data_IF_806169350657
#
_entry.id   IF_806169350657
#
_cell.length_a   1.000
_cell.length_b   1.000
_cell.length_c   1.000
_cell.angle_alpha   90.00
_cell.angle_beta   90.00
_cell.angle_gamma   90.00
#
_symmetry.space_group_name_H-M   'P 1'
#
loop_
_entity.id
_entity.type
_entity.pdbx_description
1 polymer ?
#
# COMPACT_ATOMS: atom_id res chain seq x y z
N UNK A 1 59.44 7.46 -41.23
CA UNK A 1 58.29 7.09 -41.14
C UNK A 1 58.03 7.23 -39.67
N UNK A 2 57.63 8.25 -39.54
CA UNK A 2 57.07 8.94 -37.57
C UNK A 2 55.99 9.40 -37.12
N UNK A 3 55.13 8.99 -38.15
CA UNK A 3 53.63 10.15 -38.04
C UNK A 3 52.39 9.07 -37.49
N UNK A 4 52.54 7.97 -37.08
CA UNK A 4 51.43 7.34 -37.19
C UNK A 4 51.08 7.07 -35.45
N UNK A 5 52.47 7.00 -34.62
CA UNK A 5 52.13 6.85 -33.00
C UNK A 5 51.47 7.68 -32.56
N UNK A 6 51.26 9.07 -32.81
CA UNK A 6 50.45 10.31 -32.11
C UNK A 6 49.03 9.56 -32.19
N UNK A 7 48.48 9.56 -33.62
CA UNK A 7 47.30 9.07 -33.80
C UNK A 7 46.28 8.20 -33.67
N UNK A 8 47.35 6.82 -33.28
CA UNK A 8 46.47 6.03 -32.62
C UNK A 8 46.09 6.51 -30.66
N UNK A 9 47.38 6.89 -30.46
CA UNK A 9 46.80 7.62 -28.86
C UNK A 9 46.02 8.19 -28.51
N UNK A 10 45.60 8.91 -29.50
CA UNK A 10 44.23 10.31 -29.60
C UNK A 10 42.90 9.36 -30.56
N UNK A 11 42.76 8.82 -30.74
CA UNK A 11 41.91 7.65 -31.02
C UNK A 11 41.02 6.83 -30.17
N UNK A 12 42.31 6.45 -28.92
CA UNK A 12 41.66 5.57 -27.80
C UNK A 12 41.07 6.44 -27.10
N UNK A 13 41.98 7.22 -26.88
CA UNK A 13 41.23 8.51 -25.90
C UNK A 13 39.86 8.90 -26.02
N UNK A 14 39.66 9.19 -27.38
CA UNK A 14 38.48 9.33 -27.76
C UNK A 14 37.15 8.50 -27.87
N UNK A 15 37.83 7.47 -28.20
CA UNK A 15 36.80 6.47 -27.97
C UNK A 15 36.35 5.82 -26.30
N UNK A 16 37.06 6.20 -25.34
CA UNK A 16 36.45 6.08 -24.19
C UNK A 16 35.87 6.86 -24.02
N UNK A 17 36.10 8.46 -24.03
CA UNK A 17 35.40 9.76 -23.89
C UNK A 17 33.61 9.48 -24.11
N UNK A 18 33.70 8.62 -25.98
CA UNK A 18 32.33 8.82 -26.38
C UNK A 18 31.48 7.26 -25.67
N UNK A 19 31.97 6.45 -25.02
CA UNK A 19 31.32 5.41 -23.80
C UNK A 19 30.94 6.22 -22.63
N UNK A 20 31.65 7.15 -22.08
CA UNK A 20 31.28 7.92 -21.11
C UNK A 20 29.98 8.68 -21.24
N UNK A 21 29.80 9.50 -22.20
CA UNK A 21 28.99 9.80 -23.04
C UNK A 21 27.62 9.77 -22.90
N UNK A 22 27.46 8.53 -23.78
CA UNK A 22 26.65 7.42 -23.85
C UNK A 22 26.05 6.95 -22.81
N UNK A 23 27.03 6.33 -21.87
CA UNK A 23 25.90 6.23 -21.08
C UNK A 23 25.69 7.07 -19.94
N UNK A 24 26.53 8.27 -19.82
CA UNK A 24 24.80 9.28 -19.27
C UNK A 24 24.22 10.19 -19.71
N UNK A 25 23.52 9.38 -21.30
CA UNK A 25 22.50 9.65 -21.52
C UNK A 25 21.55 8.48 -21.54
N UNK A 26 21.99 7.33 -21.60
CA UNK A 26 21.54 5.93 -21.21
C UNK A 26 20.84 5.95 -19.46
N UNK A 27 21.68 6.07 -18.73
CA UNK A 27 21.67 5.84 -16.85
C UNK A 27 20.74 6.40 -16.82
N UNK A 28 20.05 7.69 -17.07
CA UNK A 28 19.18 8.68 -16.77
C UNK A 28 17.97 8.24 -17.11
N UNK A 29 17.75 7.52 -18.47
CA UNK A 29 16.29 7.33 -19.36
C UNK A 29 16.33 5.72 -18.07
N UNK A 30 17.22 4.70 -17.77
CA UNK A 30 17.33 3.36 -17.00
C UNK A 30 16.39 3.56 -15.69
N UNK A 31 17.18 4.65 -14.87
CA UNK A 31 16.96 5.13 -13.65
C UNK A 31 15.68 5.59 -13.54
N UNK A 32 15.00 6.20 -14.54
CA UNK A 32 13.58 7.15 -14.82
C UNK A 32 12.84 5.57 -14.74
N UNK A 33 12.81 4.30 -15.15
CA UNK A 33 12.24 3.58 -15.65
C UNK A 33 11.72 2.47 -14.52
N UNK A 34 13.66 2.33 -13.96
CA UNK A 34 13.80 1.50 -12.33
C UNK A 34 12.72 2.36 -11.04
N UNK A 35 12.94 3.43 -10.95
CA UNK A 35 12.24 3.99 -10.33
C UNK A 35 10.69 3.96 -10.23
N UNK A 36 10.43 4.13 -11.67
CA UNK A 36 8.70 4.39 -12.17
C UNK A 36 8.38 2.80 -11.95
N UNK A 37 8.82 1.66 -11.89
CA UNK A 37 8.32 0.60 -12.18
C UNK A 37 8.27 -0.05 -10.06
N UNK A 38 9.38 0.39 -9.91
CA UNK A 38 9.26 0.26 -8.30
C UNK A 38 8.37 1.30 -7.45
N UNK A 39 7.53 2.16 -8.04
CA UNK A 39 6.42 2.77 -7.47
C UNK A 39 5.54 2.16 -7.71
N UNK A 40 5.65 1.90 -9.23
CA UNK A 40 3.69 0.80 -8.99
C UNK A 40 3.92 -0.39 -8.09
N UNK A 41 4.94 -0.82 -8.29
CA UNK A 41 5.33 -2.31 -7.06
C UNK A 41 4.99 -2.26 -5.69
N UNK A 42 5.64 -0.98 -5.27
CA UNK A 42 4.56 -0.34 -4.13
C UNK A 42 3.58 0.41 -3.75
N UNK A 43 2.91 0.57 -4.83
CA UNK A 43 1.36 0.63 -4.75
C UNK A 43 0.82 -0.48 -4.94
N UNK A 44 0.94 -1.65 -5.96
CA UNK A 44 0.14 -2.68 -5.80
C UNK A 44 0.40 -3.37 -4.65
N UNK A 45 1.63 -3.27 -3.93
CA UNK A 45 1.92 -4.14 -2.37
C UNK A 45 0.93 -3.86 -1.53
N UNK A 46 1.19 -2.66 -1.01
CA UNK A 46 -0.15 -1.72 -0.14
C UNK A 46 -1.73 -1.88 -0.68
N UNK A 47 -1.84 -2.04 -1.89
CA UNK A 47 -3.28 -2.33 -2.52
C UNK A 47 -3.83 -4.05 -2.05
N UNK A 48 -2.60 -4.48 -1.84
CA UNK A 48 -2.76 -6.43 -1.75
C UNK A 48 -3.31 -6.46 -0.09
N UNK A 49 -1.89 -5.48 0.79
CA UNK A 49 -2.07 -5.78 2.18
C UNK A 49 -3.66 -4.89 3.06
N UNK A 50 -3.69 -3.84 2.46
CA UNK A 50 -5.10 -3.21 2.67
C UNK A 50 -5.99 -4.29 2.57
N UNK A 51 -6.49 -4.66 1.13
CA UNK A 51 -7.65 -5.76 1.08
C UNK A 51 -7.08 -6.90 2.06
N UNK A 52 -5.95 -7.56 2.19
CA UNK A 52 -6.14 -8.66 3.19
C UNK A 52 -6.22 -8.11 4.87
N UNK A 53 -6.17 -6.78 5.26
CA UNK A 53 -6.52 -6.32 6.53
C UNK A 53 -7.74 -6.03 6.59
N UNK A 54 -8.31 -6.04 5.69
CA UNK A 54 -9.96 -5.62 5.74
C UNK A 54 -10.63 -6.73 5.91
N UNK A 55 -9.88 -8.01 5.30
CA UNK A 55 -10.38 -9.25 5.41
C UNK A 55 -10.36 -9.74 6.39
N UNK A 56 -9.30 -9.86 7.31
CA UNK A 56 -8.58 -10.37 8.18
C UNK A 56 -9.87 -9.35 9.67
N UNK A 57 -9.85 -8.51 9.32
CA UNK A 57 -10.80 -7.56 10.47
C UNK A 57 -12.44 -7.79 9.78
N UNK A 58 -12.71 -7.69 8.95
CA UNK A 58 -14.16 -8.79 8.87
C UNK A 58 -14.10 -9.99 9.59
N UNK A 59 -13.40 -10.87 9.23
CA UNK A 59 -14.06 -12.30 9.80
C UNK A 59 -13.39 -12.25 11.17
N UNK A 60 -12.51 -11.30 11.92
CA UNK A 60 -12.47 -11.38 13.56
C UNK A 60 -13.86 -10.68 13.82
N UNK A 61 -14.60 -9.50 13.31
CA UNK A 61 -15.66 -8.96 13.71
C UNK A 61 -16.99 -10.13 13.54
N UNK A 62 -16.81 -11.31 12.07
CA UNK A 62 -17.58 -11.95 12.28
C UNK A 62 -17.57 -13.48 13.35
N UNK A 63 -16.43 -13.43 13.87
CA UNK A 63 -16.16 -14.61 14.63
C UNK A 63 -16.73 -13.61 15.70
N UNK A 64 -16.99 -12.45 16.48
CA UNK A 64 -17.59 -11.80 17.79
C UNK A 64 -16.90 -11.31 18.30
N UNK A 65 -15.15 -11.48 18.07
CA UNK A 65 -14.16 -10.39 18.78
C UNK A 65 -14.31 -9.05 18.86
N UNK A 66 -14.25 -8.39 20.11
CA UNK A 66 -14.00 -6.99 20.53
C UNK A 66 -13.69 -6.00 19.38
N UNK A 67 -14.22 -4.82 19.15
CA UNK A 67 -13.53 -3.93 18.49
C UNK A 67 -12.15 -3.64 18.79
N UNK A 68 -11.53 -3.70 19.90
CA UNK A 68 -10.23 -3.64 20.02
C UNK A 68 -9.41 -4.52 19.61
N UNK A 69 -9.78 -6.15 19.65
CA UNK A 69 -8.81 -6.88 18.90
C UNK A 69 -9.39 -7.01 17.30
N UNK A 70 -9.97 -6.72 17.05
CA UNK A 70 -10.20 -5.97 15.48
C UNK A 70 -9.63 -5.07 14.86
N UNK A 71 -9.66 -4.01 15.85
CA UNK A 71 -8.31 -3.36 15.12
C UNK A 71 -7.05 -3.54 15.29
N UNK A 72 -6.72 -4.20 16.41
CA UNK A 72 -5.56 -4.57 16.47
C UNK A 72 -4.73 -5.41 15.31
N UNK A 73 -5.86 -6.49 15.17
CA UNK A 73 -5.50 -7.13 13.96
C UNK A 73 -5.15 -7.20 12.64
N UNK A 74 -6.23 -5.63 12.10
CA UNK A 74 -6.02 -5.22 11.15
C UNK A 74 -5.05 -4.16 10.95
N UNK A 75 -3.93 -3.71 11.79
CA UNK A 75 -2.91 -2.83 12.10
C UNK A 75 -1.93 -4.34 12.12
N UNK A 76 -2.14 -5.21 12.27
CA UNK A 76 -1.10 -5.87 12.61
C UNK A 76 -0.78 -6.73 11.32
N UNK A 77 -1.78 -7.22 10.44
CA UNK A 77 -1.99 -7.58 8.87
C UNK A 77 -1.57 -6.39 7.93
N UNK A 78 -1.48 -5.56 7.98
CA UNK A 78 -1.39 -3.72 7.80
C UNK A 78 -0.18 -3.97 7.44
N UNK A 79 0.76 -3.64 9.08
CA UNK A 79 2.15 -3.94 8.76
C UNK A 79 3.15 -4.74 8.58
N UNK A 80 2.52 -5.68 8.87
CA UNK A 80 3.04 -7.21 7.89
C UNK A 80 2.98 -7.04 6.46
N UNK A 81 1.66 -6.58 6.13
CA UNK A 81 1.99 -6.36 4.27
C UNK A 81 2.94 -4.94 3.95
N UNK A 82 3.47 -4.20 4.82
CA UNK A 82 4.03 -3.26 4.72
C UNK A 82 3.76 -1.45 4.48
N UNK A 83 1.82 -1.70 5.15
CA UNK A 83 1.70 -0.50 5.34
C UNK A 83 2.02 0.36 6.56
N UNK A 84 2.03 1.21 6.40
CA UNK A 84 2.63 2.65 7.20
C UNK A 84 1.87 2.82 8.56
N UNK A 85 1.44 2.06 10.05
CA UNK A 85 0.66 2.42 10.47
C UNK A 85 -0.44 3.22 10.51
N UNK A 86 0.52 4.98 10.77
CA UNK A 86 -0.07 5.98 11.08
C UNK A 86 -0.79 6.81 9.23
N UNK A 87 -0.54 6.37 8.76
CA UNK A 87 -1.31 6.21 7.46
C UNK A 87 -2.78 5.34 7.38
N UNK A 88 -3.18 4.82 8.22
CA UNK A 88 -4.03 3.79 8.56
C UNK A 88 -5.10 4.76 9.63
N UNK A 89 -5.73 5.61 9.09
CA UNK A 89 -6.76 6.22 9.55
C UNK A 89 -8.42 6.38 10.31
N UNK A 90 -8.75 5.43 9.54
CA UNK A 90 -10.41 4.91 9.84
C UNK A 90 -10.10 3.85 9.28
N UNK A 91 -10.70 3.01 10.79
CA UNK A 91 -11.05 1.61 10.38
C UNK A 91 -12.98 1.46 11.39
N UNK A 92 -13.44 1.59 10.53
CA UNK A 92 -15.23 1.77 10.35
C UNK A 92 -15.39 0.14 10.36
N UNK A 93 -15.88 -0.36 11.52
CA UNK A 93 -16.96 -1.41 11.71
C UNK A 93 -18.10 -1.28 11.69
N UNK A 94 -19.18 -2.02 11.28
CA UNK A 94 -20.47 -1.81 10.80
C UNK A 94 -21.04 -3.01 11.11
N UNK A 95 -22.55 -2.96 11.09
CA UNK A 95 -23.49 -4.12 11.54
C UNK A 95 -24.13 -4.22 10.77
N UNK A 96 -25.24 -5.04 9.89
CA UNK A 96 -26.94 -4.61 9.82
C UNK A 96 -27.74 -5.86 10.42
N UNK A 97 -28.55 -5.78 10.82
CA UNK A 97 -29.57 -6.76 11.67
C UNK A 97 -30.58 -6.93 10.82
N UNK A 98 -30.93 -6.35 9.21
CA UNK A 98 -31.80 -6.47 8.38
C UNK A 98 -32.35 -5.28 8.28
N UNK A 99 -32.87 -5.48 7.03
CA UNK A 99 -33.66 -3.45 6.38
C UNK A 99 -32.72 -2.92 5.63
N UNK A 100 -31.03 -2.96 5.59
CA UNK A 100 -30.45 -2.32 4.38
C UNK A 100 -29.86 -1.76 5.31
N UNK A 101 -30.09 -0.64 6.18
CA UNK A 101 -29.07 0.15 7.07
C UNK A 101 -28.24 -0.54 7.88
N UNK A 102 -26.51 0.30 7.73
CA UNK A 102 -25.71 0.03 8.58
C UNK A 102 -25.47 0.83 9.62
N UNK A 103 -25.29 0.15 11.04
CA UNK A 103 -24.69 0.86 12.29
C UNK A 103 -23.76 0.52 12.14
N UNK A 104 -22.76 1.26 13.19
CA UNK A 104 -21.60 1.34 13.69
C UNK A 104 -21.28 0.29 15.03
N UNK A 105 -20.62 -0.33 14.20
CA UNK A 105 -20.22 -1.88 15.76
C UNK A 105 -20.01 -0.93 16.40
N UNK A 106 -20.54 -1.96 17.78
CA UNK A 106 -20.14 -1.93 19.34
C UNK A 106 -19.98 -2.53 20.32
N UNK A 107 -18.42 -2.63 20.92
CA UNK A 107 -18.80 -3.81 22.12
C UNK A 107 -19.78 -4.35 22.95
N UNK A 108 -20.10 -5.13 23.36
CA UNK A 108 -21.00 -5.68 23.90
C UNK A 108 -20.88 -5.22 25.54
N UNK A 109 -22.14 -4.95 26.15
CA UNK A 109 -21.50 -4.73 27.69
C UNK A 109 -20.59 -5.26 28.74
N UNK A 110 -20.27 -6.30 28.13
CA UNK A 110 -18.94 -6.63 28.60
C UNK A 110 -17.47 -7.09 28.25
N UNK A 111 -17.48 -5.51 27.18
CA UNK A 111 -16.08 -5.49 26.34
C UNK A 111 -15.51 -6.62 25.80
N UNK A 112 -16.02 -7.71 25.93
CA UNK A 112 -14.99 -8.75 25.32
C UNK A 112 -15.57 -9.71 23.87
N UNK A 113 -16.53 -9.11 23.26
CA UNK A 113 -17.11 -9.47 22.01
C UNK A 113 -17.73 -8.28 21.68
N UNK A 114 -18.32 -8.78 20.41
CA UNK A 114 -19.07 -7.35 19.36
C UNK A 114 -20.38 -7.58 19.52
N UNK A 115 -21.59 -6.64 19.90
CA UNK A 115 -22.69 -6.21 20.37
C UNK A 115 -23.86 -6.92 18.77
N UNK A 116 -23.04 -7.29 18.25
CA UNK A 116 -23.71 -7.73 16.60
C UNK A 116 -24.41 -9.29 17.57
N UNK A 117 -25.68 -9.43 16.79
CA UNK A 117 -25.93 -11.08 16.73
C UNK A 117 -25.81 -11.61 15.70
N UNK A 118 -26.09 -13.22 15.85
CA UNK A 118 -25.54 -14.33 15.17
C UNK A 118 -26.30 -14.13 14.02
N UNK A 119 -25.83 -14.33 12.39
CA UNK A 119 -26.69 -14.13 11.36
C UNK A 119 -27.03 -12.94 10.90
N UNK A 120 -26.22 -11.49 11.66
CA UNK A 120 -26.08 -10.54 11.20
C UNK A 120 -24.99 -9.69 10.07
N UNK A 121 -25.20 -9.31 9.18
CA UNK A 121 -23.68 -9.25 8.12
C UNK A 121 -22.96 -7.73 9.09
N UNK A 122 -22.01 -8.01 8.99
CA UNK A 122 -20.26 -7.01 9.58
C UNK A 122 -19.89 -6.57 8.29
N UNK A 123 -19.21 -5.36 8.21
CA UNK A 123 -18.90 -4.62 7.43
C UNK A 123 -17.57 -4.10 8.05
N UNK A 124 -16.20 -4.42 7.27
CA UNK A 124 -15.35 -3.56 7.67
C UNK A 124 -14.58 -2.45 6.57
N UNK A 125 -14.66 -1.02 6.65
CA UNK A 125 -14.32 0.17 6.33
C UNK A 125 -12.55 0.61 6.28
N UNK A 126 -11.31 0.41 5.86
CA UNK A 126 -10.38 0.67 6.05
C UNK A 126 -10.10 1.68 5.05
N UNK A 127 -9.68 3.13 5.46
CA UNK A 127 -8.93 4.40 4.50
C UNK A 127 -7.46 4.07 4.81
N UNK A 128 -7.08 3.90 3.78
CA UNK A 128 -5.08 4.67 3.97
C UNK A 128 -4.92 5.21 2.91
N UNK A 129 -3.94 6.35 3.28
CA UNK A 129 -3.13 7.31 2.91
C UNK A 129 -2.10 6.82 2.61
N UNK A 130 -1.55 6.76 1.13
CA UNK A 130 -0.14 5.86 0.39
C UNK A 130 0.61 6.83 0.41
N UNK A 131 1.89 6.91 1.05
CA UNK A 131 2.62 8.13 0.87
C UNK A 131 3.62 7.96 -0.32
N UNK A 132 3.16 8.73 -1.64
CA UNK A 132 4.32 8.54 -3.00
C UNK A 132 5.20 9.06 -2.82
N UNK A 133 6.24 8.69 -3.58
CA UNK A 133 7.62 9.37 -3.67
C UNK A 133 7.22 10.34 -5.01
N UNK A 134 6.14 10.12 -5.77
CA UNK A 134 6.30 11.47 -6.49
C UNK A 134 5.45 12.72 -5.70
N UNK A 135 5.38 12.46 -4.30
CA UNK A 135 5.20 13.97 -3.23
C UNK A 135 6.02 14.75 -3.60
N UNK A 136 7.43 14.42 -3.67
CA UNK A 136 8.83 14.71 -3.72
C UNK A 136 8.32 15.61 -5.32
N UNK A 137 8.69 15.40 -6.01
CA UNK A 137 8.17 15.44 -7.55
C UNK A 137 7.18 16.84 -7.89
N UNK A 138 5.52 16.61 -7.33
CA UNK A 138 4.56 16.91 -7.32
C UNK A 138 3.66 16.86 -6.18
N UNK A 139 3.81 18.19 -5.35
CA UNK A 139 3.05 18.32 -3.99
C UNK A 139 1.75 18.49 -4.66
N UNK A 140 0.61 17.44 -4.18
CA UNK A 140 -0.93 17.70 -4.73
C UNK A 140 -1.22 16.57 -4.38
N UNK A 141 -0.88 15.69 -5.09
CA UNK A 141 -1.69 14.47 -5.42
C UNK A 141 -1.64 13.32 -4.28
N UNK A 142 -2.79 13.22 -3.50
CA UNK A 142 -2.76 12.60 -2.53
C UNK A 142 -3.57 11.04 -3.19
N UNK A 143 -3.50 10.33 -3.43
CA UNK A 143 -4.60 9.03 -3.56
C UNK A 143 -4.94 8.55 -2.41
N UNK A 144 -6.23 8.51 -1.76
CA UNK A 144 -6.54 7.75 -0.89
C UNK A 144 -7.18 6.51 -1.56
N UNK A 145 -6.92 5.44 -0.46
CA UNK A 145 -7.75 4.09 -0.61
C UNK A 145 -8.26 3.28 0.11
N UNK A 146 -9.60 3.21 -0.51
CA UNK A 146 -10.72 2.82 0.54
C UNK A 146 -10.71 1.11 0.01
N UNK A 147 -11.15 0.30 1.28
CA UNK A 147 -11.55 -0.74 0.70
C UNK A 147 -12.29 -1.42 1.60
N UNK A 148 -13.53 -2.01 1.23
CA UNK A 148 -14.43 -2.19 2.01
C UNK A 148 -14.69 -3.58 1.65
N UNK A 149 -14.98 -4.28 2.81
CA UNK A 149 -15.05 -5.76 2.92
C UNK A 149 -16.45 -6.35 4.00
N UNK A 150 -17.33 -6.78 3.59
CA UNK A 150 -18.53 -7.43 4.41
C UNK A 150 -18.35 -9.04 4.23
N UNK A 151 -19.04 -9.55 5.77
CA UNK A 151 -18.97 -10.83 6.18
C UNK A 151 -20.03 -11.18 6.88
N UNK A 152 -20.40 -12.73 6.37
CA UNK A 152 -21.71 -12.67 7.58
C UNK A 152 -21.23 -13.44 8.52
N UNK A 153 -21.78 -12.59 9.91
CA UNK A 153 -21.67 -13.37 11.68
C UNK A 153 -21.83 -14.89 11.46
N UNK A 154 -20.94 -15.72 11.73
CA UNK A 154 -21.44 -17.26 12.04
C UNK A 154 -21.72 -17.60 13.45
#
# INVERSE_FOLDING_TARGET
MQHDHAAAVRRRRSERGAALVECALVVPFLALLVLGTAEIGRLTRSQLALAQAAREGAQSAARGYSIERCVARVLNVAEQGGLIRDNVHTIALEYSSGGGYWETLVDSPSGTDNASRRGNLVRVRVRYRHPLISRMVFPGSQREMSHVMVARRQ
#
